data_IF_937031416352
#
_entry.id   IF_937031416352
#
_cell.length_a   1.000
_cell.length_b   1.000
_cell.length_c   1.000
_cell.angle_alpha   90.00
_cell.angle_beta   90.00
_cell.angle_gamma   90.00
#
_symmetry.space_group_name_H-M   'P 1'
#
loop_
_entity.id
_entity.type
_entity.pdbx_description
1 polymer ?
#
# COMPACT_ATOMS: atom_id res chain seq x y z
N UNK A 1 6.79 -1.79 11.46
CA UNK A 1 5.91 -2.90 11.07
C UNK A 1 7.04 -3.34 9.70
N UNK A 2 7.67 -4.42 9.49
CA UNK A 2 8.51 -4.40 8.71
C UNK A 2 7.52 -4.79 7.53
N UNK A 3 7.30 -4.74 6.26
CA UNK A 3 6.53 -5.39 5.11
C UNK A 3 7.61 -6.18 4.82
N UNK A 4 7.50 -7.00 5.15
CA UNK A 4 8.45 -8.73 5.03
C UNK A 4 7.46 -9.46 4.27
N UNK A 5 7.60 -10.18 2.93
CA UNK A 5 7.03 -11.29 2.63
C UNK A 5 7.40 -12.46 3.68
N UNK A 6 6.75 -12.39 4.92
CA UNK A 6 6.09 -13.04 6.01
C UNK A 6 5.24 -12.78 7.04
N UNK A 7 3.94 -13.08 6.93
CA UNK A 7 3.27 -13.48 8.07
C UNK A 7 2.15 -13.78 7.45
N UNK A 8 1.35 -15.53 6.53
CA UNK A 8 0.64 -16.26 6.39
C UNK A 8 0.47 -17.57 6.68
N UNK A 9 1.27 -18.23 7.85
CA UNK A 9 1.75 -19.17 8.47
C UNK A 9 1.32 -20.85 7.52
N UNK A 10 1.60 -20.09 5.56
CA UNK A 10 1.21 -21.12 4.93
C UNK A 10 2.74 -21.51 4.08
N UNK A 11 3.39 -22.35 4.04
CA UNK A 11 4.43 -22.18 3.19
C UNK A 11 4.31 -21.57 1.81
N UNK A 12 5.41 -20.49 1.36
CA UNK A 12 4.55 -20.04 -0.13
C UNK A 12 5.06 -21.75 -1.08
N UNK A 13 4.59 -22.34 -1.90
CA UNK A 13 4.64 -23.27 -3.02
C UNK A 13 6.19 -22.66 -3.17
N UNK A 14 7.26 -23.84 -3.55
CA UNK A 14 8.59 -23.73 -3.96
C UNK A 14 8.63 -22.98 -5.20
N UNK A 15 7.62 -22.53 -5.89
CA UNK A 15 7.31 -21.80 -7.23
C UNK A 15 8.43 -20.67 -7.56
N UNK A 16 9.42 -19.94 -6.31
CA UNK A 16 10.43 -18.91 -6.82
C UNK A 16 11.83 -19.60 -6.75
N UNK A 17 12.42 -20.30 -7.82
CA UNK A 17 13.14 -20.17 -8.22
C UNK A 17 14.25 -19.18 -8.13
N UNK A 18 15.44 -19.04 -7.26
CA UNK A 18 16.19 -18.08 -7.64
C UNK A 18 16.44 -17.36 -9.30
N UNK A 19 16.46 -16.27 -9.45
CA UNK A 19 16.74 -15.81 -10.32
C UNK A 19 18.10 -15.68 -10.63
N UNK A 20 18.69 -16.08 -12.15
CA UNK A 20 20.38 -16.03 -12.36
C UNK A 20 20.26 -15.40 -13.58
N UNK A 21 21.65 -14.89 -13.24
CA UNK A 21 22.10 -14.06 -14.77
C UNK A 21 22.86 -13.01 -14.48
N UNK A 22 23.14 -12.01 -15.50
CA UNK A 22 23.73 -10.82 -15.68
C UNK A 22 23.01 -10.09 -16.52
N UNK A 23 22.89 -8.39 -15.70
CA UNK A 23 22.14 -7.34 -16.69
C UNK A 23 23.29 -6.20 -16.85
N UNK A 24 22.72 -6.09 -18.48
CA UNK A 24 23.66 -5.39 -19.28
C UNK A 24 23.59 -3.87 -18.20
N UNK A 25 24.99 -3.24 -18.02
CA UNK A 25 25.07 -1.86 -17.23
C UNK A 25 25.00 -2.01 -16.23
N UNK A 26 24.63 -3.06 -15.68
CA UNK A 26 23.93 -3.42 -14.26
C UNK A 26 24.21 -2.23 -12.89
N UNK A 27 25.94 -1.96 -12.54
CA UNK A 27 26.00 -0.59 -12.21
C UNK A 27 24.69 0.40 -12.25
N UNK A 28 25.06 1.35 -13.75
CA UNK A 28 24.16 2.11 -14.37
C UNK A 28 22.61 2.51 -14.42
N UNK A 29 22.45 0.79 -14.45
CA UNK A 29 21.24 0.54 -13.81
C UNK A 29 20.29 0.48 -12.57
N UNK A 30 21.13 -0.06 -11.34
CA UNK A 30 21.15 0.33 -10.19
C UNK A 30 21.23 1.74 -9.73
N UNK A 31 22.04 2.14 -10.30
CA UNK A 31 21.80 3.49 -9.93
C UNK A 31 21.07 4.67 -10.30
N UNK A 32 20.55 4.03 -11.42
CA UNK A 32 18.95 4.85 -11.99
C UNK A 32 17.83 4.32 -10.96
N UNK A 33 17.78 3.18 -10.74
CA UNK A 33 16.98 3.23 -9.84
C UNK A 33 17.26 3.79 -8.81
N UNK A 34 18.19 3.61 -7.54
CA UNK A 34 18.38 4.49 -6.56
C UNK A 34 18.56 5.76 -7.00
N UNK A 35 18.51 6.37 -8.07
CA UNK A 35 17.49 7.50 -8.38
C UNK A 35 16.23 7.70 -7.99
N UNK A 36 15.77 6.99 -9.08
CA UNK A 36 14.28 7.12 -8.70
C UNK A 36 13.44 6.34 -7.65
N UNK A 37 14.30 5.69 -6.85
CA UNK A 37 13.31 5.67 -5.47
C UNK A 37 13.42 6.36 -4.27
N UNK A 38 12.41 7.22 -4.21
CA UNK A 38 12.29 8.17 -2.94
C UNK A 38 13.00 8.31 -1.13
N UNK A 39 13.30 7.01 -1.58
CA UNK A 39 13.93 6.50 0.32
C UNK A 39 15.46 5.90 -0.41
N UNK A 40 15.99 5.77 0.16
CA UNK A 40 17.81 5.62 0.61
C UNK A 40 17.46 3.78 -0.09
N UNK A 41 18.12 3.02 -1.05
CA UNK A 41 18.49 1.68 -1.04
C UNK A 41 20.00 1.18 -0.36
N UNK A 42 19.42 0.23 0.46
CA UNK A 42 20.90 -0.23 1.52
C UNK A 42 21.04 -1.79 1.12
N UNK A 43 22.49 -2.41 0.99
CA UNK A 43 22.54 -3.79 1.08
C UNK A 43 22.88 -4.33 2.57
N UNK A 44 22.36 -4.96 2.99
CA UNK A 44 22.48 -6.15 4.28
C UNK A 44 22.38 -7.19 4.19
N UNK A 45 22.91 -7.92 5.12
CA UNK A 45 22.85 -9.86 5.11
C UNK A 45 21.64 -10.02 5.60
N UNK A 46 20.89 -10.85 4.74
CA UNK A 46 19.36 -11.30 5.03
C UNK A 46 19.30 -12.70 5.17
N UNK A 47 18.05 -13.07 5.58
CA UNK A 47 18.06 -14.87 5.68
C UNK A 47 17.70 -14.87 4.08
N UNK A 48 18.35 -16.41 2.92
CA UNK A 48 18.35 -16.80 1.48
C UNK A 48 16.89 -16.71 1.33
N UNK A 49 16.04 -16.61 2.13
CA UNK A 49 14.45 -16.33 1.21
C UNK A 49 13.72 -14.91 1.56
N UNK A 50 14.63 -14.41 1.76
CA UNK A 50 14.23 -12.68 2.01
C UNK A 50 15.11 -12.37 0.72
N UNK A 51 14.73 -11.22 -0.31
CA UNK A 51 14.98 -10.85 -1.31
C UNK A 51 15.34 -9.31 -0.89
N UNK A 52 14.51 -8.51 -0.50
CA UNK A 52 14.59 -7.22 0.12
C UNK A 52 13.71 -6.80 0.86
N UNK A 53 13.34 -5.98 1.18
CA UNK A 53 12.01 -4.91 2.14
C UNK A 53 12.24 -3.56 1.80
N UNK A 54 11.07 -2.87 1.60
CA UNK A 54 10.66 -1.12 1.98
C UNK A 54 10.57 -1.39 3.44
N UNK A 55 10.46 -0.33 4.50
CA UNK A 55 10.85 -0.46 5.29
C UNK A 55 9.98 0.80 5.68
N UNK A 56 8.80 1.62 6.08
CA UNK A 56 7.99 2.53 6.18
C UNK A 56 8.06 3.45 7.55
N UNK A 57 9.08 2.85 8.28
CA UNK A 57 8.98 3.40 9.42
C UNK A 57 10.31 4.41 9.59
N UNK A 58 11.55 3.06 8.92
CA UNK A 58 12.86 3.96 8.48
C UNK A 58 13.15 4.29 7.32
N UNK A 59 12.46 4.46 6.81
CA UNK A 59 12.28 5.15 5.43
C UNK A 59 13.43 4.96 4.51
N UNK A 60 13.70 3.42 4.37
CA UNK A 60 14.87 3.22 3.55
C UNK A 60 14.00 1.58 3.17
N UNK A 61 14.80 0.99 1.59
CA UNK A 61 14.80 0.10 1.27
C UNK A 61 15.85 -0.87 1.53
N UNK A 62 15.93 -2.14 2.03
CA UNK A 62 16.82 -2.67 2.64
C UNK A 62 16.86 -4.22 0.98
N UNK A 63 17.69 -4.48 0.67
CA UNK A 63 18.11 -5.23 -0.45
C UNK A 63 19.30 -6.32 0.14
N UNK A 64 19.24 -7.78 0.02
CA UNK A 64 20.05 -8.73 0.40
C UNK A 64 21.21 -8.85 -0.47
N UNK A 65 22.71 -8.92 0.29
CA UNK A 65 23.86 -9.08 -0.65
C UNK A 65 24.04 -10.05 -0.96
N UNK A 66 24.55 -10.50 -1.89
CA UNK A 66 25.06 -12.12 -2.69
C UNK A 66 23.82 -12.47 -3.77
N UNK A 67 23.24 -11.75 -3.81
CA UNK A 67 22.12 -11.87 -4.86
C UNK A 67 22.64 -12.23 -6.54
N UNK A 68 22.28 -12.55 -7.29
CA UNK A 68 22.63 -12.74 -8.67
C UNK A 68 22.28 -10.98 -9.10
N UNK A 69 22.70 -10.49 -10.28
CA UNK A 69 22.30 -9.06 -10.28
C UNK A 69 21.29 -8.61 -10.97
N UNK A 70 20.46 -9.58 -12.16
CA UNK A 70 19.42 -10.33 -12.33
C UNK A 70 18.30 -9.81 -11.32
N UNK A 71 18.43 -11.05 -9.41
CA UNK A 71 17.84 -10.58 -8.84
C UNK A 71 17.83 -9.82 -7.77
N UNK A 72 18.88 -8.79 -8.17
CA UNK A 72 19.33 -7.89 -7.35
C UNK A 72 18.31 -6.72 -7.67
N UNK A 73 18.69 -6.69 -9.06
CA UNK A 73 17.58 -5.63 -9.94
C UNK A 73 16.13 -5.39 -9.47
N UNK A 74 15.79 -6.69 -9.64
CA UNK A 74 14.27 -7.14 -9.61
C UNK A 74 13.58 -7.06 -8.13
N UNK A 75 14.72 -7.51 -7.12
CA UNK A 75 14.16 -7.21 -5.57
C UNK A 75 14.39 -5.52 -5.75
N UNK A 76 15.02 -4.77 -5.96
CA UNK A 76 15.28 -3.18 -5.97
C UNK A 76 14.33 -2.47 -6.55
N UNK A 77 13.68 -3.02 -7.93
CA UNK A 77 12.58 -2.21 -8.76
C UNK A 77 11.30 -2.79 -7.68
N UNK A 78 10.99 -3.52 -7.19
CA UNK A 78 9.75 -4.13 -6.66
C UNK A 78 9.81 -3.61 -5.42
N UNK A 79 10.67 -3.34 -4.62
CA UNK A 79 10.67 -2.42 -3.37
C UNK A 79 10.88 -0.87 -3.49
N UNK A 80 10.98 -0.02 -4.75
CA UNK A 80 10.62 0.77 -4.78
C UNK A 80 9.72 1.28 -5.52
N UNK A 81 8.95 -0.07 -6.34
CA UNK A 81 7.55 0.12 -6.46
C UNK A 81 6.52 0.46 -4.77
N UNK A 82 6.65 -0.53 -3.84
CA UNK A 82 6.00 -0.38 -2.43
C UNK A 82 6.84 0.57 -2.04
N UNK A 83 7.80 1.55 -1.88
CA UNK A 83 8.23 2.76 -1.26
C UNK A 83 7.14 4.18 -2.14
N UNK A 84 6.82 3.73 -3.35
CA UNK A 84 6.30 4.97 -4.34
C UNK A 84 4.78 4.96 -4.04
N UNK A 85 4.27 3.78 -4.08
CA UNK A 85 2.77 3.48 -4.30
C UNK A 85 1.97 2.74 -2.61
N UNK A 86 2.86 2.28 -2.29
CA UNK A 86 2.15 1.62 -0.79
C UNK A 86 2.62 1.74 0.63
N UNK A 87 4.14 3.21 0.30
CA UNK A 87 4.27 3.63 1.43
C UNK A 87 2.41 4.56 2.79
N UNK A 88 2.59 3.97 3.91
CA UNK A 88 1.52 4.07 4.59
C UNK A 88 1.57 6.11 4.84
N UNK A 89 2.95 6.55 5.31
CA UNK A 89 3.03 7.94 5.49
C UNK A 89 2.78 8.60 4.08
N UNK A 90 2.35 8.54 2.94
CA UNK A 90 2.39 9.03 1.39
C UNK A 90 0.90 9.05 1.55
N UNK A 91 0.26 8.03 1.46
CA UNK A 91 -1.14 7.50 1.62
C UNK A 91 -2.27 7.42 2.82
N UNK A 92 -1.73 8.42 3.70
CA UNK A 92 -2.42 8.94 5.38
C UNK A 92 -3.48 9.99 4.52
N UNK A 93 -4.24 9.25 3.98
CA UNK A 93 -5.91 10.07 3.57
C UNK A 93 -6.17 10.88 4.79
N UNK A 94 -5.94 11.92 4.80
CA UNK A 94 -5.96 13.02 5.84
C UNK A 94 -7.76 12.56 6.43
N UNK A 95 -7.69 12.50 7.68
CA UNK A 95 -9.50 12.12 8.11
C UNK A 95 -9.87 13.11 7.46
N UNK A 96 -10.96 12.91 6.97
CA UNK A 96 -12.40 13.80 7.06
C UNK A 96 -13.17 13.45 7.76
N UNK A 97 -14.41 14.97 8.24
CA UNK A 97 -15.45 14.68 8.94
C UNK A 97 -16.41 14.78 8.57
N UNK A 98 -17.81 13.85 9.37
CA UNK A 98 -19.04 13.78 8.51
C UNK A 98 -19.94 14.28 9.95
N UNK A 99 -21.27 14.60 9.45
CA UNK A 99 -22.47 14.87 10.15
C UNK A 99 -23.20 13.38 10.19
N UNK A 100 -23.38 12.60 11.44
CA UNK A 100 -24.59 11.63 11.44
C UNK A 100 -25.37 12.03 12.17
N UNK A 101 -26.97 11.14 11.75
CA UNK A 101 -27.93 11.16 12.56
C UNK A 101 -28.10 10.67 13.88
N UNK A 102 -28.46 10.92 14.87
CA UNK A 102 -28.39 9.76 16.15
C UNK A 102 -29.93 9.67 16.32
N UNK A 103 -30.34 8.59 16.66
CA UNK A 103 -31.90 8.81 17.10
C UNK A 103 -31.40 8.52 18.79
N UNK A 104 -32.65 8.40 19.12
CA UNK A 104 -32.85 8.61 20.77
C UNK A 104 -32.15 7.48 21.56
N UNK A 105 -33.06 6.14 20.43
CA UNK A 105 -31.95 4.72 20.83
C UNK A 105 -30.49 4.65 20.93
N UNK A 106 -29.91 5.63 19.75
CA UNK A 106 -28.59 5.82 19.72
C UNK A 106 -28.30 5.06 18.61
N UNK A 107 -29.25 4.80 17.80
CA UNK A 107 -29.03 4.52 16.27
C UNK A 107 -28.23 5.95 15.38
N UNK A 108 -27.09 5.44 14.79
CA UNK A 108 -26.22 6.28 14.06
C UNK A 108 -26.93 5.45 12.23
N UNK A 109 -26.96 6.94 11.49
CA UNK A 109 -26.78 6.87 10.56
C UNK A 109 -25.82 8.29 10.00
N UNK A 110 -25.59 8.17 8.38
CA UNK A 110 -24.69 8.82 8.09
C UNK A 110 -25.58 10.04 7.12
N UNK A 111 -25.43 11.60 7.67
CA UNK A 111 -26.54 12.53 7.10
C UNK A 111 -25.36 13.88 6.19
N UNK A 112 -24.27 13.82 6.81
CA UNK A 112 -23.82 14.73 5.59
C UNK A 112 -22.31 13.74 5.90
N UNK A 113 -21.18 14.16 4.59
CA UNK A 113 -19.86 13.08 4.49
C UNK A 113 -18.73 14.71 4.15
N UNK A 114 -17.87 14.41 3.81
CA UNK A 114 -16.69 14.85 3.13
C UNK A 114 -16.70 16.00 3.38
N UNK A 115 -16.71 16.59 4.78
CA UNK A 115 -16.01 17.82 5.37
C UNK A 115 -14.57 17.75 5.50
N UNK A 116 -13.93 18.86 5.09
CA UNK A 116 -12.28 18.85 5.05
C UNK A 116 -11.79 19.17 6.56
N UNK A 117 -13.13 19.50 7.40
CA UNK A 117 -12.31 20.18 9.17
C UNK A 117 -13.53 19.86 9.74
N UNK A 118 -13.05 20.11 10.76
CA UNK A 118 -14.58 19.56 11.96
C UNK A 118 -15.52 20.93 12.15
N UNK A 119 -14.30 22.44 12.00
CA UNK A 119 -15.01 23.20 12.05
C UNK A 119 -16.03 23.82 11.05
N UNK A 120 -16.05 23.19 9.56
CA UNK A 120 -16.69 23.08 8.15
C UNK A 120 -18.06 21.91 8.42
N UNK A 121 -17.66 20.60 9.17
CA UNK A 121 -19.19 20.36 9.46
C UNK A 121 -19.81 20.71 11.18
N UNK A 122 -19.20 20.88 11.88
CA UNK A 122 -19.84 21.50 13.55
C UNK A 122 -20.86 23.00 12.65
N UNK A 123 -20.18 24.19 11.63
CA UNK A 123 -20.70 24.86 11.15
C UNK A 123 -22.47 24.48 10.76
N UNK A 124 -22.15 23.51 9.68
CA UNK A 124 -23.18 22.77 8.58
C UNK A 124 -24.06 22.15 9.82
N UNK A 125 -23.94 21.26 10.98
CA UNK A 125 -24.71 20.91 11.63
C UNK A 125 -25.66 21.95 12.58
N UNK A 126 -24.82 23.47 12.93
CA UNK A 126 -25.10 24.23 13.55
C UNK A 126 -26.54 25.01 12.64
N UNK A 127 -25.82 25.34 11.24
CA UNK A 127 -26.99 25.80 10.40
C UNK A 127 -28.32 25.37 10.28
N UNK A 128 -28.20 23.33 10.33
CA UNK A 128 -29.56 22.64 9.98
C UNK A 128 -29.75 23.09 11.60
N UNK A 129 -29.62 23.54 13.11
CA UNK A 129 -30.21 23.53 13.92
C UNK A 129 -29.71 22.48 15.14
N UNK A 130 -28.71 21.44 14.79
CA UNK A 130 -28.25 20.59 15.70
C UNK A 130 -29.31 19.44 15.70
N UNK A 131 -30.48 19.75 15.39
CA UNK A 131 -31.51 18.45 14.82
C UNK A 131 -31.79 18.48 13.06
N UNK A 132 -32.42 17.22 12.83
CA UNK A 132 -32.97 16.55 11.76
C UNK A 132 -34.65 16.37 12.03
N UNK A 133 -35.45 16.53 11.27
CA UNK A 133 -36.64 15.73 10.75
C UNK A 133 -36.85 15.23 9.85
N UNK A 134 -36.50 13.87 9.55
CA UNK A 134 -37.02 13.26 8.53
C UNK A 134 -38.36 13.08 8.09
N UNK A 135 -39.04 12.82 6.58
CA UNK A 135 -40.63 12.74 6.22
C UNK A 135 -41.16 11.94 6.85
N UNK A 136 -40.84 11.25 7.67
CA UNK A 136 -42.10 10.37 8.87
C UNK A 136 -42.07 11.00 9.94
N UNK A 137 -41.20 12.20 9.94
CA UNK A 137 -41.99 13.39 11.88
C UNK A 137 -40.97 13.07 12.57
N UNK A 138 -39.97 11.98 12.32
CA UNK A 138 -38.41 11.69 13.97
C UNK A 138 -37.61 12.89 13.56
N UNK A 139 -37.32 12.96 14.99
CA UNK A 139 -36.42 14.23 15.19
C UNK A 139 -35.07 13.18 15.24
N UNK A 140 -34.32 13.71 14.58
CA UNK A 140 -32.97 12.87 15.03
C UNK A 140 -31.74 14.18 15.14
N UNK A 141 -30.74 13.78 16.63
CA UNK A 141 -30.04 15.04 16.89
C UNK A 141 -29.08 14.67 16.04
N UNK A 142 -28.26 15.87 15.48
CA UNK A 142 -27.28 15.57 14.94
C UNK A 142 -25.72 15.82 15.57
N UNK A 143 -24.75 14.92 15.16
CA UNK A 143 -23.43 14.96 16.01
C UNK A 143 -22.22 14.94 14.66
N UNK A 144 -21.50 15.66 14.98
CA UNK A 144 -20.11 15.33 14.45
C UNK A 144 -19.34 14.39 14.84
N UNK A 145 -18.52 13.91 13.83
CA UNK A 145 -17.83 13.01 14.13
C UNK A 145 -16.75 12.63 12.78
N UNK A 146 -15.07 12.05 13.33
CA UNK A 146 -14.21 11.93 12.04
C UNK A 146 -14.79 10.67 11.24
N UNK A 147 -15.00 11.07 9.79
CA UNK A 147 -14.67 9.79 8.80
C UNK A 147 -13.89 9.12 8.65
N UNK A 148 -13.09 8.02 9.32
CA UNK A 148 -12.56 7.07 9.01
C UNK A 148 -12.62 6.02 7.90
N UNK A 149 -13.82 6.16 6.92
CA UNK A 149 -13.92 5.76 6.04
C UNK A 149 -13.00 5.63 4.45
N UNK A 150 -12.55 6.82 4.80
CA UNK A 150 -11.25 6.85 3.45
C UNK A 150 -9.76 6.99 3.76
N UNK A 151 -9.77 6.48 4.80
CA UNK A 151 -8.37 5.86 6.03
C UNK A 151 -8.35 4.71 5.56
N UNK A 152 -9.43 3.53 5.80
CA UNK A 152 -9.84 2.58 5.80
C UNK A 152 -10.09 1.99 4.03
N UNK A 153 -10.36 2.40 3.40
CA UNK A 153 -10.26 2.64 1.89
C UNK A 153 -9.14 2.59 1.08
N UNK A 154 -7.99 3.81 1.78
CA UNK A 154 -6.73 3.94 0.94
C UNK A 154 -5.80 2.74 1.47
N UNK A 155 -6.53 1.66 2.45
CA UNK A 155 -5.31 0.80 3.19
C UNK A 155 -6.07 -0.60 1.97
N UNK A 156 -4.73 -0.63 1.56
CA UNK A 156 -4.52 -1.60 0.01
C UNK A 156 -5.16 -2.96 0.66
N UNK A 157 -5.79 -3.89 0.03
CA UNK A 157 -5.13 -4.94 0.72
C UNK A 157 -3.88 -5.36 0.33
N UNK A 158 -3.19 -6.19 1.12
CA UNK A 158 -1.60 -7.07 0.69
C UNK A 158 -1.41 -7.46 -0.52
N UNK A 159 -2.17 -8.11 -0.64
CA UNK A 159 -2.17 -9.16 -1.95
C UNK A 159 -2.43 -8.18 -3.22
N UNK A 160 -3.07 -7.69 -3.21
CA UNK A 160 -2.90 -6.06 -4.64
C UNK A 160 -1.94 -5.54 -4.45
N UNK A 161 -1.30 -5.25 -3.31
CA UNK A 161 0.07 -4.50 -3.65
C UNK A 161 1.12 -5.18 -3.93
N UNK A 162 0.97 -6.12 -3.58
CA UNK A 162 2.35 -6.97 -3.84
C UNK A 162 1.94 -7.60 -5.35
N UNK A 163 0.81 -7.64 -6.16
CA UNK A 163 0.55 -7.58 -7.49
C UNK A 163 0.93 -7.02 -7.94
N UNK A 164 0.64 -5.38 -7.91
CA UNK A 164 1.36 -4.17 -8.33
C UNK A 164 2.70 -4.32 -8.40
N UNK A 165 3.23 -4.52 -7.07
CA UNK A 165 4.87 -3.98 -7.01
C UNK A 165 5.48 -5.49 -7.89
N UNK A 166 4.96 -6.09 -7.99
CA UNK A 166 5.39 -7.46 -8.57
C UNK A 166 5.31 -7.29 -10.68
N UNK A 167 3.98 -6.94 -10.56
CA UNK A 167 3.69 -6.28 -12.11
C UNK A 167 4.40 -4.87 -12.38
N UNK A 168 5.24 -4.66 -11.58
CA UNK A 168 5.79 -3.22 -11.90
C UNK A 168 7.58 -3.33 -12.46
N UNK A 169 7.62 -4.59 -11.58
CA UNK A 169 9.37 -5.09 -11.69
C UNK A 169 9.32 -5.81 -12.99
N UNK A 170 7.88 -7.06 -13.29
CA UNK A 170 8.02 -7.35 -14.53
C UNK A 170 8.66 -6.66 -15.74
N UNK A 171 7.58 -5.91 -15.67
CA UNK A 171 7.54 -4.53 -16.61
C UNK A 171 8.73 -3.87 -16.98
N UNK A 172 9.27 -3.14 -16.03
CA UNK A 172 9.84 -2.56 -15.97
C UNK A 172 11.84 -3.80 -16.64
N UNK A 173 11.85 -4.70 -16.02
CA UNK A 173 13.04 -5.54 -16.13
C UNK A 173 12.74 -6.19 -17.12
N UNK A 174 11.34 -6.10 -18.21
CA UNK A 174 11.06 -7.12 -19.51
C UNK A 174 11.61 -5.61 -20.63
N UNK A 175 10.96 -4.37 -19.97
CA UNK A 175 11.44 -3.13 -20.88
C UNK A 175 13.19 -2.63 -21.05
N UNK A 176 13.73 -3.26 -20.36
CA UNK A 176 15.26 -3.26 -20.01
C UNK A 176 16.17 -4.34 -20.71
N UNK A 177 15.14 -5.62 -21.13
CA UNK A 177 15.47 -7.01 -21.72
C UNK A 177 16.12 -8.26 -20.16
N UNK A 178 15.55 -7.97 -19.46
CA UNK A 178 16.33 -8.23 -17.99
C UNK A 178 15.11 -9.67 -17.91
N UNK A 179 15.52 -11.07 -18.37
CA UNK A 179 14.90 -12.12 -18.01
C UNK A 179 14.13 -12.38 -16.23
N UNK A 180 12.60 -12.06 -16.38
CA UNK A 180 12.46 -12.42 -14.79
C UNK A 180 11.00 -12.92 -15.03
N UNK A 181 10.75 -13.80 -16.09
CA UNK A 181 9.06 -14.26 -16.20
C UNK A 181 8.90 -15.33 -15.89
N UNK A 182 9.40 -16.22 -15.92
CA UNK A 182 8.73 -17.48 -14.97
C UNK A 182 8.29 -17.23 -13.56
N UNK A 183 9.36 -16.85 -13.28
CA UNK A 183 8.90 -16.07 -11.51
C UNK A 183 8.26 -15.15 -10.95
N UNK A 184 7.59 -14.16 -12.00
CA UNK A 184 6.81 -13.08 -12.26
C UNK A 184 5.62 -13.84 -12.03
N UNK A 185 5.18 -14.52 -13.29
CA UNK A 185 3.94 -15.29 -13.64
C UNK A 185 3.25 -15.97 -12.27
N UNK A 186 4.54 -16.83 -12.02
CA UNK A 186 3.87 -17.94 -11.07
C UNK A 186 3.33 -17.09 -9.35
N UNK A 187 4.21 -15.73 -9.14
CA UNK A 187 3.88 -15.23 -8.24
C UNK A 187 2.25 -14.63 -8.82
N UNK A 188 2.49 -13.65 -9.22
CA UNK A 188 1.14 -13.23 -9.72
C UNK A 188 -0.03 -14.12 -9.57
N UNK A 189 0.10 -15.14 -10.19
CA UNK A 189 -0.93 -16.26 -10.38
C UNK A 189 -1.31 -16.71 -8.81
N UNK A 190 -0.14 -16.67 -8.25
CA UNK A 190 -0.99 -17.41 -6.52
C UNK A 190 -1.83 -16.58 -5.86
N UNK A 191 -1.48 -15.73 -6.24
CA UNK A 191 -2.05 -14.39 -5.55
C UNK A 191 -3.47 -13.55 -6.13
N UNK A 192 -3.78 -13.82 -7.15
CA UNK A 192 -4.81 -13.86 -7.91
C UNK A 192 -5.88 -14.46 -7.86
N UNK A 193 -5.94 -15.58 -7.09
CA UNK A 193 -6.58 -16.64 -6.61
C UNK A 193 -7.62 -16.91 -5.76
N UNK A 194 -7.17 -15.78 -4.96
CA UNK A 194 -7.96 -15.04 -3.52
C UNK A 194 -9.40 -13.88 -3.57
N UNK A 195 -9.60 -14.38 -5.07
CA UNK A 195 -11.35 -13.48 -5.42
C UNK A 195 -12.15 -14.22 -5.59
#
# INVERSE_FOLDING_TARGET
SEMCIRDSGKPLPELASSLSGTVPHYEAFLEAVRRSAPVPIEFEAMAANMDGYFSPDRQRIAIREGMSEVQTVSAAVHETAHSKLHDPKKHEAEPTWKIVMVSEGGTKHDFRLDFATEAEAEQAAAEEGWRYVDENRFEWRLEVEEDLTAVKQAAKNRNTEEVEAESISYAVCQYFGIQTGENSFGYIASWSKDK
#
